data_IF_225261629643
#
_entry.id   IF_225261629643
#
_cell.length_a   1.000
_cell.length_b   1.000
_cell.length_c   1.000
_cell.angle_alpha   90.00
_cell.angle_beta   90.00
_cell.angle_gamma   90.00
#
_symmetry.space_group_name_H-M   'P 1'
#
loop_
_entity.id
_entity.type
_entity.pdbx_description
1 polymer ?
#
# COMPACT_ATOMS: atom_id res chain seq x y z
N UNK A 1 -12.10 23.19 17.68
CA UNK A 1 -10.79 23.26 16.92
C UNK A 1 -10.38 21.56 15.85
N UNK A 2 -11.47 21.72 15.27
CA UNK A 2 -11.99 20.16 15.04
C UNK A 2 -11.38 20.02 13.41
N UNK A 3 -10.98 21.07 12.68
CA UNK A 3 -10.31 21.30 11.60
C UNK A 3 -8.95 20.51 11.31
N UNK A 4 -7.91 20.51 12.41
CA UNK A 4 -6.72 20.28 12.14
C UNK A 4 -6.82 18.56 12.67
N UNK A 5 -7.50 17.70 13.02
CA UNK A 5 -7.85 16.52 13.12
C UNK A 5 -7.39 15.32 11.75
N UNK A 6 -7.35 15.88 10.63
CA UNK A 6 -7.90 14.88 9.33
C UNK A 6 -6.03 15.07 8.75
N UNK A 7 -5.49 16.38 9.43
CA UNK A 7 -4.19 16.04 8.82
C UNK A 7 -3.52 15.47 9.69
N UNK A 8 -3.13 15.04 10.82
CA UNK A 8 -2.20 14.21 11.56
C UNK A 8 -2.91 12.75 11.16
N UNK A 9 -3.80 12.44 10.69
CA UNK A 9 -4.66 11.07 10.20
C UNK A 9 -3.67 10.92 9.02
N UNK A 10 -3.40 11.76 8.38
CA UNK A 10 -2.69 11.08 6.81
C UNK A 10 -1.77 11.18 7.13
N UNK A 11 -0.75 11.87 7.99
CA UNK A 11 0.64 11.66 8.38
C UNK A 11 0.44 10.51 8.79
N UNK A 12 -0.06 10.17 9.82
CA UNK A 12 0.04 8.30 10.88
C UNK A 12 -0.30 7.20 9.82
N UNK A 13 -1.06 7.80 8.52
CA UNK A 13 -1.22 6.91 7.24
C UNK A 13 -0.17 6.32 6.51
N UNK A 14 1.01 7.79 6.03
CA UNK A 14 1.89 7.74 5.50
C UNK A 14 3.19 7.37 5.93
N UNK A 15 2.95 7.44 7.54
CA UNK A 15 3.85 6.96 8.04
C UNK A 15 4.18 5.34 8.22
N UNK A 16 2.95 4.67 8.46
CA UNK A 16 2.67 3.06 8.41
C UNK A 16 2.82 2.44 7.02
N UNK A 17 2.20 2.93 5.95
CA UNK A 17 2.27 2.92 4.66
C UNK A 17 3.92 3.00 4.45
N UNK A 18 5.24 3.87 4.78
CA UNK A 18 6.32 3.27 4.65
C UNK A 18 7.07 2.51 5.27
N UNK A 19 6.49 2.09 6.98
CA UNK A 19 7.40 1.24 7.63
C UNK A 19 6.55 -0.37 7.12
N UNK A 20 4.99 -0.11 6.27
CA UNK A 20 4.86 -1.29 5.55
C UNK A 20 5.81 -1.63 4.12
N UNK A 21 6.28 -0.54 3.45
CA UNK A 21 6.95 -1.08 1.92
C UNK A 21 8.66 -1.44 2.87
N UNK A 22 8.74 -0.75 3.75
CA UNK A 22 10.47 -1.38 4.26
C UNK A 22 9.74 -2.90 4.81
N UNK A 23 8.85 -3.20 5.59
CA UNK A 23 8.77 -4.80 6.22
C UNK A 23 8.36 -5.47 4.55
N UNK A 24 7.79 -5.61 3.47
CA UNK A 24 7.47 -5.87 2.39
C UNK A 24 9.17 -5.93 1.96
N UNK A 25 9.87 -4.46 1.57
CA UNK A 25 10.91 -4.88 0.89
C UNK A 25 11.87 -6.09 1.36
N UNK A 26 12.05 -5.77 2.87
CA UNK A 26 12.75 -7.20 3.62
C UNK A 26 12.47 -8.78 3.09
N UNK A 27 11.06 -9.05 2.99
CA UNK A 27 10.46 -9.63 2.94
C UNK A 27 10.44 -10.22 1.52
N UNK A 28 10.54 -9.46 -0.07
CA UNK A 28 10.50 -9.35 -0.93
C UNK A 28 12.29 -10.34 -1.04
N UNK A 29 13.07 -9.53 -0.45
CA UNK A 29 14.86 -9.61 -0.88
C UNK A 29 14.59 -11.46 -0.60
N UNK A 30 14.34 -11.43 0.87
CA UNK A 30 14.34 -12.97 1.70
C UNK A 30 13.82 -13.61 0.60
N UNK A 31 12.43 -13.73 0.12
CA UNK A 31 11.93 -14.45 -0.75
C UNK A 31 12.53 -14.14 -2.23
N UNK A 32 13.24 -13.85 -3.23
CA UNK A 32 13.93 -13.27 -3.71
C UNK A 32 14.67 -14.64 -4.11
N UNK A 33 15.85 -14.53 -2.85
CA UNK A 33 17.13 -15.09 -2.14
C UNK A 33 16.93 -16.60 -1.91
N UNK A 34 15.60 -16.92 -1.55
CA UNK A 34 14.98 -18.03 -1.31
C UNK A 34 14.49 -19.26 -2.50
N UNK A 35 13.73 -18.50 -3.28
CA UNK A 35 12.80 -18.71 -4.31
C UNK A 35 13.56 -18.45 -5.62
N UNK A 36 14.04 -17.55 -5.85
CA UNK A 36 14.67 -17.13 -7.26
C UNK A 36 16.04 -17.73 -8.00
N UNK A 37 17.03 -18.54 -7.03
CA UNK A 37 18.33 -18.90 -7.63
C UNK A 37 17.45 -20.07 -8.24
N UNK A 38 16.49 -20.72 -7.85
CA UNK A 38 15.55 -22.33 -8.48
C UNK A 38 15.28 -22.43 -9.68
N UNK A 39 14.35 -21.97 -10.48
CA UNK A 39 13.20 -21.17 -11.20
C UNK A 39 13.30 -20.36 -11.53
N UNK A 40 13.05 -20.09 -12.52
CA UNK A 40 12.08 -19.09 -13.59
C UNK A 40 10.93 -18.87 -12.51
N UNK A 41 10.04 -19.26 -12.41
CA UNK A 41 8.64 -19.95 -11.59
C UNK A 41 8.81 -19.69 -10.34
N UNK A 42 9.89 -20.05 -9.25
CA UNK A 42 10.25 -19.17 -8.16
C UNK A 42 10.39 -17.55 -8.22
N UNK A 43 11.15 -17.01 -9.46
CA UNK A 43 11.18 -15.38 -9.56
C UNK A 43 9.93 -15.14 -9.35
N UNK A 44 8.66 -15.39 -10.59
CA UNK A 44 7.46 -15.04 -10.09
C UNK A 44 6.28 -15.32 -9.23
N UNK A 45 6.45 -16.48 -8.53
CA UNK A 45 6.24 -16.45 -7.30
C UNK A 45 6.63 -15.48 -6.17
N UNK A 46 7.65 -15.14 -6.36
CA UNK A 46 8.27 -14.43 -5.20
C UNK A 46 7.55 -12.62 -5.53
N UNK A 47 7.40 -12.64 -6.95
CA UNK A 47 6.75 -11.17 -7.10
C UNK A 47 4.79 -11.35 -7.02
N UNK A 48 4.25 -12.59 -6.97
CA UNK A 48 3.33 -12.71 -6.83
C UNK A 48 2.73 -12.70 -5.23
N UNK A 49 3.74 -13.09 -4.34
CA UNK A 49 3.80 -12.34 -2.81
C UNK A 49 3.76 -11.13 -2.12
N UNK A 50 4.53 -10.73 -3.04
CA UNK A 50 4.88 -9.42 -2.87
C UNK A 50 3.62 -8.62 -3.29
N UNK A 51 3.01 -8.52 -4.15
CA UNK A 51 1.59 -8.44 -4.85
C UNK A 51 1.02 -8.39 -3.55
N UNK A 52 0.77 -9.57 -3.53
CA UNK A 52 -0.15 -10.00 -1.94
C UNK A 52 -0.08 -9.36 -0.77
N UNK A 53 1.15 -9.24 -0.31
CA UNK A 53 1.46 -8.45 0.60
C UNK A 53 1.13 -6.76 0.62
N UNK A 54 1.20 -6.50 -0.71
CA UNK A 54 0.86 -5.08 -0.54
C UNK A 54 -0.36 -4.76 -0.54
N UNK A 55 -1.14 -5.58 -1.16
CA UNK A 55 -2.58 -5.62 -1.25
C UNK A 55 -3.34 -5.70 0.02
N UNK A 56 -2.47 -6.77 0.93
CA UNK A 56 -2.75 -6.65 2.40
C UNK A 56 -2.66 -5.74 3.06
N UNK A 57 -1.37 -5.21 2.82
CA UNK A 57 -1.10 -3.32 3.53
C UNK A 57 -1.85 -2.66 3.14
N UNK A 58 -2.57 -2.19 1.75
CA UNK A 58 -3.26 -1.24 1.13
C UNK A 58 -4.75 -1.50 2.23
N UNK A 59 -5.21 -2.57 2.43
CA UNK A 59 -6.27 -2.59 3.55
C UNK A 59 -5.55 -2.27 5.07
N UNK A 60 -4.54 -2.75 5.51
CA UNK A 60 -4.23 -2.28 7.09
C UNK A 60 -4.38 -0.42 6.90
N UNK A 61 -3.87 0.03 5.48
CA UNK A 61 -3.55 1.70 5.41
C UNK A 61 -4.84 2.19 5.57
N UNK A 62 -5.88 1.66 5.10
CA UNK A 62 -7.44 1.86 4.81
C UNK A 62 -7.91 1.55 6.45
N UNK A 63 -7.62 0.83 6.91
CA UNK A 63 -8.06 0.11 8.35
C UNK A 63 -7.53 1.47 9.68
N UNK A 64 -6.98 1.65 9.33
CA UNK A 64 -5.72 2.50 10.51
C UNK A 64 -6.77 4.16 9.90
N UNK A 65 -6.95 4.82 8.61
CA UNK A 65 -7.38 5.96 8.57
C UNK A 65 -9.11 5.49 9.23
N UNK A 66 -9.71 4.77 8.54
CA UNK A 66 -10.99 4.48 9.07
C UNK A 66 -11.30 4.11 10.99
N UNK A 67 -9.95 3.54 11.34
CA UNK A 67 -9.70 3.69 12.73
C UNK A 67 -10.06 4.90 13.45
N UNK A 68 -9.25 6.19 12.68
CA UNK A 68 -8.70 7.30 13.47
C UNK A 68 -10.20 8.07 13.35
N UNK A 69 -10.75 7.72 12.38
CA UNK A 69 -12.07 8.39 11.62
C UNK A 69 -13.19 8.29 13.02
N UNK A 70 -13.35 7.07 13.35
CA UNK A 70 -14.13 6.13 13.98
C UNK A 70 -13.96 6.80 15.41
N UNK A 71 -12.83 6.72 15.67
CA UNK A 71 -12.33 7.21 17.34
C UNK A 71 -12.44 8.69 17.55
N UNK A 72 -12.48 9.82 16.39
CA UNK A 72 -12.37 11.11 15.90
C UNK A 72 -13.99 11.72 16.14
N UNK A 73 -14.72 10.92 15.75
CA UNK A 73 -16.00 11.68 15.60
C UNK A 73 -17.48 10.67 16.11
N UNK A 74 -17.82 10.64 17.38
CA UNK A 74 -18.75 10.63 18.23
C UNK A 74 -19.80 9.78 17.55
N UNK A 75 -20.19 8.63 17.48
CA UNK A 75 -21.33 8.06 16.87
C UNK A 75 -21.19 7.39 15.69
N UNK A 76 -19.53 7.49 15.50
CA UNK A 76 -19.84 7.25 13.41
C UNK A 76 -18.97 5.56 13.60
N UNK A 77 -19.90 4.46 13.48
CA UNK A 77 -19.31 3.36 13.26
C UNK A 77 -18.29 2.89 11.95
N UNK A 78 -17.30 1.95 12.61
CA UNK A 78 -16.22 2.19 11.59
C UNK A 78 -16.47 1.44 10.36
N UNK A 79 -17.53 0.75 10.36
CA UNK A 79 -17.99 0.07 9.06
C UNK A 79 -18.72 1.28 7.87
N UNK A 80 -18.47 2.25 8.52
CA UNK A 80 -18.98 3.83 7.87
C UNK A 80 -17.97 4.34 7.51
N UNK A 81 -17.04 4.64 8.73
CA UNK A 81 -15.63 5.31 8.18
C UNK A 81 -14.84 4.67 7.47
N UNK A 82 -14.56 3.32 7.33
CA UNK A 82 -14.05 2.05 6.05
C UNK A 82 -14.75 2.68 4.94
N UNK A 83 -15.71 2.42 4.82
CA UNK A 83 -16.21 2.27 3.13
C UNK A 83 -16.12 4.00 2.70
N UNK A 84 -16.08 5.25 3.51
CA UNK A 84 -15.63 6.76 3.37
C UNK A 84 -14.27 6.49 2.80
N UNK A 85 -13.15 6.03 3.56
CA UNK A 85 -12.31 5.39 3.53
C UNK A 85 -11.50 5.04 2.47
N UNK A 86 -12.01 3.69 2.35
CA UNK A 86 -11.83 3.00 1.15
C UNK A 86 -12.08 3.65 -0.49
N UNK A 87 -13.39 5.07 -0.16
CA UNK A 87 -13.58 5.11 -1.61
C UNK A 87 -12.82 6.20 -1.86
N UNK A 88 -12.01 7.42 -0.83
CA UNK A 88 -11.89 8.97 -0.90
C UNK A 88 -9.78 7.69 -1.53
N UNK A 89 -9.68 6.48 -0.96
CA UNK A 89 -8.32 6.41 -1.06
C UNK A 89 -7.86 5.83 -2.31
N UNK A 90 -8.74 5.54 -2.95
CA UNK A 90 -9.28 4.60 -4.45
C UNK A 90 -9.71 5.89 -5.15
N UNK A 91 -9.91 7.09 -4.78
CA UNK A 91 -10.13 8.20 -5.72
C UNK A 91 -11.97 8.06 -6.34
N UNK A 92 -12.47 6.84 -6.04
CA UNK A 92 -13.98 6.92 -6.53
C UNK A 92 -14.55 7.88 -5.68
N UNK A 93 -14.38 8.38 -4.45
CA UNK A 93 -14.93 9.73 -3.44
C UNK A 93 -16.07 8.58 -3.13
N UNK A 94 -16.55 9.39 -2.10
CA UNK A 94 -17.92 8.66 -1.41
C UNK A 94 -18.46 9.51 -0.64
N UNK A 95 -20.49 10.02 -0.69
CA UNK A 95 -20.62 10.72 0.67
C UNK A 95 -20.42 10.76 1.64
N UNK A 96 -20.09 12.24 2.37
CA UNK A 96 -19.74 11.95 3.70
C UNK A 96 -20.80 11.53 4.58
N UNK A 97 -20.61 10.87 5.32
CA UNK A 97 -21.01 10.65 6.77
C UNK A 97 -22.22 11.73 7.03
N UNK A 98 -21.71 12.91 7.54
CA UNK A 98 -22.27 13.65 7.48
C UNK A 98 -21.77 15.30 6.92
N UNK A 99 -22.83 16.38 6.64
CA UNK A 99 -22.26 17.84 6.35
C UNK A 99 -21.85 18.16 7.01
N UNK A 100 -20.84 18.13 7.72
CA UNK A 100 -19.97 18.85 8.24
C UNK A 100 -18.76 19.59 7.93
N UNK A 101 -17.53 20.55 8.09
CA UNK A 101 -16.57 21.17 7.92
C UNK A 101 -15.18 20.55 7.64
N UNK A 102 -15.07 19.15 8.51
CA UNK A 102 -14.89 18.13 8.63
C UNK A 102 -14.45 16.91 7.59
N UNK A 103 -15.57 16.55 7.30
CA UNK A 103 -15.84 15.87 6.33
C UNK A 103 -15.55 16.73 4.74
N UNK A 104 -15.68 17.13 4.52
CA UNK A 104 -15.29 18.47 3.30
C UNK A 104 -13.64 18.57 3.05
N UNK A 105 -13.14 18.88 4.40
CA UNK A 105 -11.29 18.57 4.35
C UNK A 105 -11.32 17.27 4.31
N UNK A 106 -11.38 16.23 5.51
CA UNK A 106 -11.28 14.50 5.09
C UNK A 106 -11.02 14.11 4.34
N UNK A 107 -12.40 14.20 3.38
CA UNK A 107 -12.33 13.36 1.82
C UNK A 107 -11.02 13.86 0.76
N UNK A 108 -10.98 14.92 0.76
CA UNK A 108 -9.87 15.76 -0.59
C UNK A 108 -8.03 15.23 0.10
N UNK A 109 -8.24 15.21 1.37
CA UNK A 109 -6.97 15.18 1.99
C UNK A 109 -6.52 13.41 2.25
N UNK A 110 -7.74 12.70 2.45
CA UNK A 110 -7.45 11.01 2.23
C UNK A 110 -7.39 10.44 0.93
N UNK A 111 -7.58 11.28 -0.15
CA UNK A 111 -7.84 11.03 -1.32
C UNK A 111 -6.64 11.54 -2.37
N UNK A 112 -5.88 12.59 -1.67
CA UNK A 112 -4.29 12.77 -1.85
C UNK A 112 -3.36 11.77 -1.24
N UNK A 113 -3.75 11.19 0.22
CA UNK A 113 -3.08 10.24 0.60
C UNK A 113 -2.94 8.89 0.14
N UNK A 114 -4.12 8.85 -0.40
CA UNK A 114 -4.21 7.55 -1.35
C UNK A 114 -3.33 7.42 -2.64
N UNK A 115 -3.64 8.52 -3.19
CA UNK A 115 -2.74 9.20 -4.76
C UNK A 115 -0.91 8.57 -4.26
N UNK A 116 -0.84 9.29 -3.22
CA UNK A 116 0.70 8.76 -2.73
C UNK A 116 1.19 7.52 -2.51
N UNK A 117 0.42 7.00 -1.61
CA UNK A 117 0.82 5.78 -1.57
C UNK A 117 0.80 4.62 -2.70
N UNK A 118 -0.51 5.17 -3.63
CA UNK A 118 -0.69 4.10 -5.00
C UNK A 118 0.56 4.44 -5.73
N UNK A 119 1.34 5.85 -5.60
CA UNK A 119 2.87 6.24 -6.31
C UNK A 119 3.76 5.37 -5.89
N UNK A 120 4.06 5.45 -4.65
CA UNK A 120 5.28 4.29 -3.70
C UNK A 120 5.16 2.65 -3.77
N UNK A 121 3.50 2.37 -3.97
CA UNK A 121 3.23 1.59 -4.24
C UNK A 121 3.73 0.84 -5.85
N UNK A 122 3.39 1.64 -6.22
CA UNK A 122 4.20 1.15 -8.15
C UNK A 122 4.78 1.67 -8.21
N UNK A 123 5.85 2.47 -7.51
CA UNK A 123 7.29 2.97 -7.75
C UNK A 123 8.28 1.44 -7.06
N UNK A 124 7.43 0.83 -6.07
CA UNK A 124 8.83 -0.59 -5.29
C UNK A 124 7.81 -1.80 -6.47
N UNK A 125 6.76 -1.42 -7.09
CA UNK A 125 6.52 -2.73 -7.46
C UNK A 125 7.43 -3.04 -8.83
N UNK A 126 7.65 -1.95 -9.28
CA UNK A 126 8.61 -1.71 -10.61
C UNK A 126 9.88 -2.45 -10.39
N UNK A 127 10.37 -1.68 -9.09
CA UNK A 127 11.94 -1.95 -8.74
C UNK A 127 11.65 -3.22 -8.35
N UNK A 128 10.98 -3.98 -8.33
CA UNK A 128 10.88 -5.39 -7.96
C UNK A 128 10.59 -6.50 -8.95
N UNK A 129 10.15 -6.03 -10.34
CA UNK A 129 10.03 -6.43 -11.64
C UNK A 129 11.42 -6.25 -12.30
N UNK A 130 12.07 -5.11 -11.71
CA UNK A 130 13.47 -4.53 -12.13
C UNK A 130 14.48 -5.63 -11.64
N UNK A 131 14.44 -5.89 -10.46
CA UNK A 131 15.42 -7.06 -9.61
C UNK A 131 15.35 -8.51 -10.59
N UNK A 132 13.79 -9.05 -10.79
CA UNK A 132 13.35 -10.27 -11.18
C UNK A 132 14.11 -10.17 -12.39
N UNK A 133 13.81 -9.36 -13.55
CA UNK A 133 14.47 -9.40 -14.86
C UNK A 133 15.88 -9.44 -14.80
N UNK A 134 16.85 -8.68 -13.92
CA UNK A 134 18.03 -8.84 -14.02
C UNK A 134 18.69 -10.13 -13.47
N UNK A 135 18.07 -11.31 -12.53
CA UNK A 135 18.63 -12.52 -11.95
C UNK A 135 17.92 -13.22 -13.26
N UNK A 136 17.45 -13.54 -13.81
CA UNK A 136 16.60 -14.01 -15.22
C UNK A 136 18.27 -13.66 -16.42
N UNK A 137 18.44 -12.56 -16.46
CA UNK A 137 19.55 -12.61 -17.57
C UNK A 137 20.67 -12.95 -16.76
N UNK A 138 20.94 -12.75 -15.54
CA UNK A 138 22.24 -13.51 -14.96
C UNK A 138 21.93 -15.18 -15.30
N UNK A 139 20.70 -15.46 -15.28
CA UNK A 139 20.46 -16.88 -15.39
C UNK A 139 20.48 -17.88 -16.24
N UNK A 140 20.36 -16.86 -17.17
CA UNK A 140 20.21 -17.56 -19.03
C UNK A 140 21.58 -17.08 -19.34
N UNK A 141 22.30 -16.51 -18.96
CA UNK A 141 24.09 -16.61 -19.48
C UNK A 141 24.55 -17.31 -19.01
N UNK A 142 24.92 -18.11 -17.50
CA UNK A 142 25.00 -19.28 -16.92
C UNK A 142 25.11 -20.70 -17.25
N UNK A 143 23.59 -20.32 -17.84
CA UNK A 143 23.12 -21.89 -18.43
C UNK A 143 23.69 -21.74 -20.52
N UNK A 144 24.20 -20.32 -20.48
CA UNK A 144 24.46 -20.80 -22.10
C UNK A 144 25.85 -20.69 -22.20
N UNK A 145 26.50 -20.84 -21.88
CA UNK A 145 28.08 -20.82 -21.44
C UNK A 145 28.60 -22.50 -21.13
N UNK A 146 27.74 -23.25 -21.30
CA UNK A 146 28.03 -24.67 -20.51
C UNK A 146 28.23 -25.97 -21.81
N UNK A 147 27.79 -24.82 -23.14
CA UNK A 147 28.08 -25.93 -23.92
C UNK A 147 28.98 -25.42 -25.07
#
# INVERSE_FOLDING_TARGET
MDFLLPVPAVFAVLACHWMGLFIIRVSFTASLGRLGPRSAWGQDLSLGIVILLLVAWLFVDVALCAAILALTQDGLRFGEAFLFAIACFTTLGASAPARTDFWALAGPLIAMCGIFIFGWTTSFLIDCTHAVREMRHVSRHQDGGKH
#
